data_IF_986740853172
#
_entry.id   IF_986740853172
#
_cell.length_a   1.000
_cell.length_b   1.000
_cell.length_c   1.000
_cell.angle_alpha   90.00
_cell.angle_beta   90.00
_cell.angle_gamma   90.00
#
_symmetry.space_group_name_H-M   'P 1'
#
loop_
_entity.id
_entity.type
_entity.pdbx_description
1 polymer ?
#
# COMPACT_ATOMS: atom_id res chain seq x y z
N UNK A 1 30.59 -40.44 -43.57
CA UNK A 1 29.20 -40.16 -43.43
C UNK A 1 27.91 -41.26 -43.04
N UNK A 2 27.56 -41.69 -41.58
CA UNK A 2 26.79 -42.95 -41.78
C UNK A 2 25.32 -41.97 -41.67
N UNK A 3 24.56 -41.97 -42.49
CA UNK A 3 22.93 -41.75 -42.58
C UNK A 3 22.20 -42.92 -42.85
N UNK A 4 21.93 -43.65 -41.44
CA UNK A 4 20.64 -44.59 -41.15
C UNK A 4 19.45 -44.02 -41.33
N UNK A 5 18.47 -44.58 -42.56
CA UNK A 5 17.03 -44.14 -42.52
C UNK A 5 15.87 -45.02 -41.56
N UNK A 6 15.33 -43.79 -40.76
CA UNK A 6 14.51 -45.12 -39.78
C UNK A 6 13.44 -44.80 -40.70
N UNK A 7 12.42 -46.09 -40.70
CA UNK A 7 11.33 -46.29 -41.04
C UNK A 7 9.88 -45.71 -40.55
N UNK A 8 9.00 -45.47 -41.36
CA UNK A 8 8.20 -45.66 -40.72
C UNK A 8 7.41 -46.60 -40.64
N UNK A 9 6.33 -46.84 -39.71
CA UNK A 9 4.95 -47.67 -39.61
C UNK A 9 3.61 -47.06 -38.85
N UNK A 10 2.74 -46.62 -39.57
CA UNK A 10 1.67 -46.78 -39.07
C UNK A 10 0.89 -47.93 -38.38
N UNK A 11 -0.19 -47.52 -37.23
CA UNK A 11 -0.68 -48.57 -36.94
C UNK A 11 -1.54 -48.26 -35.73
N UNK A 12 -2.80 -47.93 -36.10
CA UNK A 12 -3.93 -47.68 -35.05
C UNK A 12 -4.38 -48.84 -34.49
N UNK A 13 -4.66 -48.97 -32.80
CA UNK A 13 -5.61 -49.93 -32.53
C UNK A 13 -6.22 -48.81 -31.29
N UNK A 14 -7.65 -48.37 -31.63
CA UNK A 14 -8.59 -47.74 -30.87
C UNK A 14 -9.53 -48.69 -29.72
N UNK A 15 -9.66 -48.36 -28.91
CA UNK A 15 -10.96 -48.66 -27.87
C UNK A 15 -10.57 -49.59 -26.56
N UNK A 16 -10.71 -49.20 -25.71
CA UNK A 16 -11.97 -50.08 -24.25
C UNK A 16 -11.58 -49.58 -22.88
N UNK A 17 -12.89 -49.23 -22.64
CA UNK A 17 -13.74 -48.96 -21.20
C UNK A 17 -12.96 -47.70 -20.74
N UNK A 18 -13.59 -46.49 -20.43
CA UNK A 18 -15.29 -46.16 -20.15
C UNK A 18 -15.32 -46.49 -18.57
N UNK A 19 -14.49 -46.52 -17.47
CA UNK A 19 -14.33 -46.79 -16.00
C UNK A 19 -14.26 -45.06 -15.46
N UNK A 20 -14.74 -44.29 -15.02
CA UNK A 20 -13.58 -43.38 -14.75
C UNK A 20 -14.52 -41.88 -14.47
N UNK A 21 -15.63 -41.99 -14.44
CA UNK A 21 -17.02 -41.09 -14.12
C UNK A 21 -17.09 -40.92 -12.49
N UNK A 22 -16.51 -40.49 -11.98
CA UNK A 22 -16.72 -40.44 -10.58
C UNK A 22 -15.48 -40.44 -9.22
N UNK A 23 -14.63 -39.36 -8.99
CA UNK A 23 -14.56 -38.90 -7.78
C UNK A 23 -13.25 -37.59 -7.80
N UNK A 24 -14.01 -36.95 -8.83
CA UNK A 24 -14.02 -35.59 -8.65
C UNK A 24 -14.80 -34.40 -8.19
N UNK A 25 -15.17 -35.07 -6.90
CA UNK A 25 -15.59 -33.84 -6.43
C UNK A 25 -13.89 -33.34 -5.27
N UNK A 26 -13.43 -33.30 -5.87
CA UNK A 26 -12.31 -31.76 -4.89
C UNK A 26 -13.04 -31.01 -5.12
N UNK A 27 -13.81 -30.24 -4.13
CA UNK A 27 -14.14 -29.64 -3.49
C UNK A 27 -13.22 -28.54 -4.20
N UNK A 28 -13.42 -27.23 -4.72
CA UNK A 28 -11.94 -26.28 -4.92
C UNK A 28 -12.02 -25.56 -3.82
N UNK A 29 -11.05 -25.78 -2.66
CA UNK A 29 -11.35 -25.13 -1.69
C UNK A 29 -11.35 -23.31 -1.67
N UNK A 30 -12.35 -22.80 -0.81
CA UNK A 30 -12.66 -21.28 -1.65
C UNK A 30 -11.23 -21.01 -1.23
N UNK A 31 -10.73 -20.20 -2.06
CA UNK A 31 -9.51 -19.47 -1.80
C UNK A 31 -9.63 -18.49 -0.99
N UNK A 32 -9.56 -18.62 0.36
CA UNK A 32 -10.44 -17.41 1.36
C UNK A 32 -8.54 -16.48 1.59
N UNK A 33 -8.07 -16.50 0.80
CA UNK A 33 -7.28 -15.48 0.34
C UNK A 33 -7.78 -14.20 -0.24
N UNK A 34 -8.84 -14.30 -0.57
CA UNK A 34 -10.01 -13.28 -0.73
C UNK A 34 -10.36 -12.42 0.03
N UNK A 35 -9.16 -11.47 0.38
CA UNK A 35 -9.85 -10.01 0.69
C UNK A 35 -10.09 -10.46 2.27
N UNK A 36 -9.97 -10.14 3.14
CA UNK A 36 -9.56 -9.55 4.18
C UNK A 36 -8.98 -7.95 4.09
N UNK A 37 -9.52 -7.34 3.12
CA UNK A 37 -9.31 -6.04 2.55
C UNK A 37 -9.84 -5.00 4.13
N UNK A 38 -9.26 -5.35 5.25
CA UNK A 38 -9.57 -4.69 6.26
C UNK A 38 -10.18 -3.45 5.73
N UNK A 39 -11.42 -3.22 6.15
CA UNK A 39 -12.70 -1.94 5.62
C UNK A 39 -11.12 -0.51 5.80
N UNK A 40 -10.69 -0.48 6.02
CA UNK A 40 -9.39 0.55 6.38
C UNK A 40 -10.62 2.02 6.42
N UNK A 41 -10.74 3.03 7.03
CA UNK A 41 -11.58 4.14 6.84
C UNK A 41 -10.85 5.00 5.64
N UNK A 42 -11.64 4.75 4.84
CA UNK A 42 -11.18 5.84 3.76
C UNK A 42 -11.22 6.99 3.92
N UNK A 43 -10.07 7.94 3.45
CA UNK A 43 -9.89 9.21 3.96
C UNK A 43 -10.75 10.34 3.78
N UNK A 44 -11.36 10.64 4.95
CA UNK A 44 -12.45 11.63 4.57
C UNK A 44 -11.93 13.05 4.15
N UNK A 45 -13.04 13.73 3.70
CA UNK A 45 -13.24 15.02 2.81
C UNK A 45 -12.32 15.44 3.67
N UNK A 46 -12.46 16.07 4.84
CA UNK A 46 -11.59 17.27 5.63
C UNK A 46 -10.38 16.53 5.94
N UNK A 47 -10.21 15.39 5.95
CA UNK A 47 -8.64 14.96 6.09
C UNK A 47 -7.50 14.92 5.11
N UNK A 48 -8.17 14.64 3.93
CA UNK A 48 -7.99 15.24 2.29
C UNK A 48 -7.42 16.53 2.40
N UNK A 49 -8.59 17.78 2.81
CA UNK A 49 -8.76 18.82 2.92
C UNK A 49 -7.60 19.64 3.29
N UNK A 50 -6.89 19.24 4.23
CA UNK A 50 -6.11 19.39 5.77
C UNK A 50 -4.57 19.28 4.58
N UNK A 51 -4.48 17.82 3.77
CA UNK A 51 -3.56 17.81 3.37
C UNK A 51 -3.41 18.70 1.98
N UNK A 52 -4.01 19.27 2.08
CA UNK A 52 -4.17 20.42 0.94
C UNK A 52 -4.56 19.72 -0.36
N UNK A 53 -5.66 18.72 -0.80
CA UNK A 53 -6.00 18.28 -1.17
C UNK A 53 -5.11 17.16 -2.16
N UNK A 54 -4.20 16.53 -1.17
CA UNK A 54 -3.21 15.72 -1.44
C UNK A 54 -4.06 14.24 -1.91
N UNK A 55 -3.97 14.09 -3.35
CA UNK A 55 -4.41 12.73 -4.24
C UNK A 55 -3.23 11.56 -4.15
N UNK A 56 -4.32 10.04 -4.06
CA UNK A 56 -3.69 8.86 -4.96
C UNK A 56 -3.06 9.16 -6.13
N UNK A 57 -1.69 8.52 -6.50
CA UNK A 57 -1.02 8.66 -7.44
C UNK A 57 -0.19 9.97 -7.77
N UNK A 58 -0.56 11.47 -6.74
CA UNK A 58 0.31 12.53 -6.93
C UNK A 58 1.63 12.22 -6.45
N UNK A 59 2.95 13.13 -6.38
CA UNK A 59 3.84 13.28 -6.01
C UNK A 59 4.48 13.91 -5.00
N UNK A 60 5.01 13.72 -3.99
CA UNK A 60 5.09 14.62 -2.76
C UNK A 60 7.15 13.84 -2.99
N UNK A 61 7.19 15.00 -3.10
CA UNK A 61 8.91 15.43 -3.25
C UNK A 61 9.59 13.94 -3.64
N UNK A 62 9.27 13.72 -5.23
CA UNK A 62 9.65 12.31 -5.77
C UNK A 62 9.27 11.06 -5.51
N UNK A 63 8.33 10.86 -4.28
CA UNK A 63 6.87 9.32 -3.93
C UNK A 63 5.82 10.04 -3.88
N UNK A 64 6.08 8.26 -4.45
CA UNK A 64 4.24 8.46 -5.24
C UNK A 64 3.46 7.83 -3.78
N UNK A 65 2.22 8.87 -3.94
CA UNK A 65 1.15 8.45 -2.92
C UNK A 65 0.97 7.32 -3.14
N UNK A 66 0.34 6.16 -2.38
CA UNK A 66 0.05 4.90 -2.92
C UNK A 66 -1.41 4.66 -2.23
N UNK A 67 -1.20 5.41 -0.90
CA UNK A 67 -2.72 4.95 -0.12
C UNK A 67 -3.17 6.51 0.80
N UNK A 68 -4.49 6.87 0.97
CA UNK A 68 -4.52 7.79 1.73
C UNK A 68 -5.84 7.17 2.70
N UNK A 69 -5.71 6.85 4.30
CA UNK A 69 -6.78 6.36 5.38
C UNK A 69 -6.66 7.59 6.46
N UNK A 70 -7.49 7.36 7.07
CA UNK A 70 -8.06 7.90 8.35
C UNK A 70 -9.03 8.67 8.46
N UNK A 71 -9.41 9.49 9.28
CA UNK A 71 -8.35 8.73 10.58
C UNK A 71 -8.97 8.19 11.31
N UNK A 72 -7.43 7.08 11.49
CA UNK A 72 -7.63 5.78 12.42
C UNK A 72 -7.39 6.52 13.66
N UNK A 73 -7.27 5.73 14.80
CA UNK A 73 -6.58 6.48 16.38
C UNK A 73 -6.44 7.80 16.41
N UNK A 74 -7.18 8.63 15.90
CA UNK A 74 -6.50 10.34 15.72
C UNK A 74 -5.61 10.37 14.93
N UNK A 75 -5.27 9.76 13.87
CA UNK A 75 -4.25 9.78 12.60
C UNK A 75 -4.82 9.59 11.59
N UNK A 76 -4.24 10.09 10.86
CA UNK A 76 -3.70 10.06 9.16
C UNK A 76 -3.28 9.55 8.61
N UNK A 77 -2.95 8.72 7.71
CA UNK A 77 -1.97 8.02 7.34
C UNK A 77 -1.80 8.10 5.87
N UNK A 78 -0.58 8.49 5.22
CA UNK A 78 -0.33 8.53 3.90
C UNK A 78 1.04 7.74 3.41
N UNK A 79 0.27 6.57 2.86
CA UNK A 79 1.65 5.67 1.97
C UNK A 79 2.12 6.00 0.92
N UNK A 80 3.80 6.49 1.10
CA UNK A 80 4.39 6.58 0.18
C UNK A 80 5.29 5.27 -0.65
N UNK A 81 5.70 5.76 -1.98
CA UNK A 81 6.29 4.51 -2.39
C UNK A 81 6.84 4.89 -3.37
N UNK A 82 8.72 4.71 -3.75
CA UNK A 82 9.56 4.77 -5.00
C UNK A 82 10.30 3.63 -4.82
N UNK A 83 10.73 3.18 -6.50
CA UNK A 83 11.77 2.17 -6.61
C UNK A 83 11.74 0.90 -5.60
N UNK A 84 9.99 0.10 -5.24
CA UNK A 84 9.96 -0.72 -4.41
C UNK A 84 10.36 -0.42 -3.04
N UNK A 85 10.80 0.81 -2.92
CA UNK A 85 10.75 1.39 -1.37
C UNK A 85 9.45 1.85 -0.96
N UNK A 86 8.66 1.41 0.51
CA UNK A 86 7.35 2.33 0.74
C UNK A 86 7.96 2.55 2.33
N UNK A 87 7.18 3.66 3.02
CA UNK A 87 6.93 4.02 3.61
C UNK A 87 5.42 4.43 4.11
N UNK A 88 4.85 5.28 5.53
CA UNK A 88 3.85 5.51 5.94
C UNK A 88 4.72 7.28 7.05
N UNK A 89 3.68 8.53 6.26
CA UNK A 89 3.70 9.57 6.97
C UNK A 89 2.56 9.53 7.80
N UNK A 90 2.43 9.88 9.05
CA UNK A 90 1.57 9.81 10.45
C UNK A 90 1.08 11.58 10.59
N UNK A 91 -0.10 11.83 10.40
CA UNK A 91 -0.32 12.77 11.04
C UNK A 91 -1.46 12.81 12.16
N UNK A 92 -1.00 13.42 13.09
CA UNK A 92 -1.50 13.31 14.63
C UNK A 92 -2.14 14.87 14.88
N UNK A 93 -3.26 15.46 16.15
CA UNK A 93 -2.60 16.02 16.66
C UNK A 93 -1.48 16.02 17.87
N UNK A 94 -1.41 17.61 17.97
CA UNK A 94 0.02 17.90 18.29
C UNK A 94 0.03 17.52 20.21
N UNK A 95 0.45 16.85 20.86
CA UNK A 95 0.80 16.19 21.71
C UNK A 95 -0.07 15.07 21.82
N UNK A 96 -0.37 14.06 21.21
CA UNK A 96 -1.30 12.71 21.68
C UNK A 96 -0.42 11.55 21.45
N UNK A 97 0.99 12.15 20.99
CA UNK A 97 1.60 10.56 21.14
C UNK A 97 2.88 11.25 22.15
N UNK A 98 3.72 10.38 22.67
CA UNK A 98 4.74 10.68 24.03
C UNK A 98 6.11 10.94 22.90
N UNK A 99 6.37 10.27 21.75
CA UNK A 99 7.65 10.47 20.77
C UNK A 99 7.51 11.58 20.40
N UNK A 100 9.26 11.97 19.97
CA UNK A 100 9.35 13.19 19.39
C UNK A 100 9.10 13.41 17.87
N UNK A 101 8.17 13.93 17.23
CA UNK A 101 7.68 13.83 16.03
C UNK A 101 9.06 14.52 15.53
N UNK A 102 9.57 14.14 14.13
CA UNK A 102 10.68 14.99 13.20
C UNK A 102 9.72 16.78 12.98
N UNK A 103 8.53 16.85 12.11
CA UNK A 103 8.11 17.66 12.47
C UNK A 103 6.83 18.34 13.17
N UNK A 104 6.79 19.64 13.67
CA UNK A 104 5.56 19.67 14.34
C UNK A 104 4.94 21.03 13.51
N UNK A 105 3.87 21.28 13.39
CA UNK A 105 2.87 22.24 13.42
C UNK A 105 2.33 22.58 14.00
N UNK A 106 1.55 24.44 13.88
CA UNK A 106 0.82 24.77 15.23
C UNK A 106 0.21 23.71 15.56
N UNK A 107 -1.09 23.04 15.34
CA UNK A 107 -2.30 22.01 15.66
C UNK A 107 -1.36 20.85 15.70
N UNK A 108 -0.60 20.38 14.79
CA UNK A 108 -0.11 18.92 14.22
C UNK A 108 0.97 18.38 14.66
N UNK A 109 1.34 17.12 15.16
CA UNK A 109 2.87 16.52 14.60
C UNK A 109 2.81 15.41 13.67
N UNK A 110 3.81 15.25 12.82
CA UNK A 110 3.79 14.46 11.71
C UNK A 110 5.09 13.29 11.85
N UNK A 111 4.72 12.36 12.38
CA UNK A 111 5.31 10.96 12.11
C UNK A 111 5.96 10.21 10.80
N UNK A 112 6.99 9.24 10.86
CA UNK A 112 7.05 8.76 9.81
C UNK A 112 7.39 7.22 10.54
N UNK A 113 6.65 6.20 9.95
CA UNK A 113 7.18 4.53 10.00
C UNK A 113 7.05 3.60 8.70
N UNK A 114 6.56 2.37 9.40
CA UNK A 114 6.06 1.35 8.65
C UNK A 114 7.18 1.13 7.41
N UNK A 115 8.57 1.23 7.07
CA UNK A 115 9.10 1.52 6.07
C UNK A 115 9.64 0.22 5.92
N UNK A 116 9.80 -0.27 4.18
CA UNK A 116 9.21 -1.83 3.38
C UNK A 116 10.41 -1.59 2.31
N UNK A 117 10.92 -2.69 2.04
CA UNK A 117 11.07 -3.88 2.94
C UNK A 117 11.73 -3.20 3.90
N UNK A 118 11.54 -4.11 5.24
CA UNK A 118 12.20 -3.91 6.68
C UNK A 118 13.32 -3.61 6.93
N UNK A 119 14.54 -4.41 6.44
CA UNK A 119 15.69 -4.39 6.18
C UNK A 119 16.12 -3.08 5.53
N UNK A 120 15.10 -2.22 4.79
CA UNK A 120 15.43 -0.76 4.24
C UNK A 120 15.62 0.43 4.94
N UNK A 121 16.46 1.05 5.14
CA UNK A 121 17.23 2.03 5.60
C UNK A 121 17.06 3.39 4.65
N UNK A 122 15.70 4.25 5.34
CA UNK A 122 15.36 5.29 4.50
C UNK A 122 16.78 6.61 4.71
N UNK A 123 17.28 6.83 3.59
CA UNK A 123 18.30 8.52 4.01
C UNK A 123 17.16 9.80 5.05
N UNK A 124 18.19 9.77 5.72
CA UNK A 124 17.92 11.51 6.37
C UNK A 124 17.51 12.13 6.16
N UNK A 125 18.24 12.59 4.77
CA UNK A 125 17.09 13.84 3.67
C UNK A 125 15.90 13.43 3.40
N UNK A 126 15.19 12.32 3.02
CA UNK A 126 14.91 12.07 2.46
C UNK A 126 13.31 11.83 3.72
N UNK A 127 13.48 11.50 4.55
CA UNK A 127 12.80 11.96 5.99
C UNK A 127 12.50 13.63 6.18
N UNK A 128 13.30 13.88 6.17
CA UNK A 128 13.30 15.52 6.36
C UNK A 128 12.19 16.02 5.16
N UNK A 129 12.77 15.56 3.88
CA UNK A 129 12.49 16.46 2.84
C UNK A 129 10.72 16.19 2.43
N UNK A 130 10.13 14.81 3.02
CA UNK A 130 8.91 14.39 2.76
C UNK A 130 8.21 15.17 4.26
N UNK A 131 8.54 14.86 5.06
CA UNK A 131 7.66 15.19 6.51
C UNK A 131 7.57 16.76 6.16
N UNK A 132 8.92 17.67 5.94
CA UNK A 132 8.89 19.20 5.69
C UNK A 132 7.84 19.61 4.68
N UNK A 133 7.58 19.00 3.36
CA UNK A 133 6.71 19.11 2.07
C UNK A 133 5.36 18.91 3.07
N UNK A 134 4.81 17.88 3.48
CA UNK A 134 3.73 17.49 4.19
C UNK A 134 3.41 18.64 5.12
N UNK A 135 4.46 18.97 6.49
CA UNK A 135 4.06 19.87 6.71
C UNK A 135 3.73 21.34 6.03
N UNK A 136 4.47 21.72 5.18
CA UNK A 136 3.81 22.77 4.78
C UNK A 136 2.46 23.11 3.69
N UNK A 137 2.00 21.86 3.47
CA UNK A 137 0.62 21.50 3.31
C UNK A 137 -0.04 21.73 4.48
N UNK A 138 0.28 21.11 5.36
CA UNK A 138 -0.71 20.99 6.56
C UNK A 138 -0.85 22.58 6.74
N UNK A 139 0.54 23.36 7.23
CA UNK A 139 0.32 24.79 7.40
C UNK A 139 -0.85 25.49 7.18
N UNK A 140 -0.93 25.49 5.34
CA UNK A 140 -1.67 26.31 4.73
C UNK A 140 -2.73 25.74 4.94
N UNK A 141 -2.93 24.97 5.30
CA UNK A 141 -5.29 24.66 5.81
C UNK A 141 -4.90 24.50 7.09
N UNK A 142 -4.39 24.28 7.97
CA UNK A 142 -4.78 23.74 9.60
C UNK A 142 -5.87 25.25 10.80
N UNK A 143 -5.35 26.39 9.71
CA UNK A 143 -6.03 27.90 10.02
C UNK A 143 -7.92 27.31 9.70
N UNK A 144 -7.79 26.89 8.38
CA UNK A 144 -9.17 27.02 7.94
C UNK A 144 -10.17 25.97 7.89
N UNK A 145 -9.40 24.32 7.96
CA UNK A 145 -10.14 23.03 7.88
C UNK A 145 -9.91 22.48 9.22
N UNK A 146 -10.98 21.97 9.90
CA UNK A 146 -11.46 21.13 11.18
C UNK A 146 -11.68 19.00 10.90
N UNK A 147 -10.70 18.78 11.21
CA UNK A 147 -10.61 17.21 10.83
C UNK A 147 -11.42 16.69 12.02
N UNK A 148 -12.63 15.89 12.04
CA UNK A 148 -12.98 15.72 13.35
C UNK A 148 -12.56 13.93 13.32
N UNK A 149 -12.51 13.64 14.82
CA UNK A 149 -11.51 12.65 15.14
C UNK A 149 -9.76 12.92 15.04
N UNK A 150 -9.64 13.72 14.81
CA UNK A 150 -8.15 14.31 15.38
C UNK A 150 -7.90 14.80 16.32
#
# INVERSE_FOLDING_TARGET
>A
MRASSRAWAPGLVALVCMVGLGLGRLHPVPDTSETEARHMPQMSAEGRALLGGLEVGERLMGWTVRALDGPHESMLRIDLERDGVSFALMVAAKGSSPESPPVITERHAIYYGHVQPPETTLPDGTIRATTHALARRIRAQEGTVEVPGM
#
